data_IF_626305922232
#
_entry.id   IF_626305922232
#
_cell.length_a   1.000
_cell.length_b   1.000
_cell.length_c   1.000
_cell.angle_alpha   90.00
_cell.angle_beta   90.00
_cell.angle_gamma   90.00
#
_symmetry.space_group_name_H-M   'P 1'
#
loop_
_entity.id
_entity.type
_entity.pdbx_description
1 polymer ?
#
# COMPACT_ATOMS: atom_id res chain seq x y z
N UNK A 1 -26.31 33.61 -14.29
CA UNK A 1 -27.82 34.05 -14.42
C UNK A 1 -28.75 33.76 -13.22
N UNK A 2 -29.71 34.41 -12.36
CA UNK A 2 -30.45 33.50 -11.45
C UNK A 2 -31.44 33.05 -12.44
N UNK A 3 -31.83 31.43 -12.28
CA UNK A 3 -32.92 30.73 -12.89
C UNK A 3 -34.30 31.87 -12.72
N UNK A 4 -34.44 32.17 -13.56
CA UNK A 4 -36.48 32.56 -13.41
C UNK A 4 -37.00 31.69 -13.09
N UNK A 5 -38.13 31.76 -12.05
CA UNK A 5 -38.97 31.18 -11.68
C UNK A 5 -39.91 30.66 -12.57
N UNK A 6 -39.72 29.44 -12.83
CA UNK A 6 -41.39 29.44 -13.93
C UNK A 6 -42.43 29.27 -13.82
N UNK A 7 -43.43 29.65 -15.13
CA UNK A 7 -44.42 30.29 -14.56
C UNK A 7 -45.40 28.77 -14.12
N UNK A 8 -46.46 29.45 -13.64
CA UNK A 8 -47.65 28.31 -12.78
C UNK A 8 -48.10 27.49 -13.71
N UNK A 9 -48.36 28.30 -14.95
CA UNK A 9 -49.05 26.85 -16.26
C UNK A 9 -48.03 26.14 -16.38
N UNK A 10 -46.47 26.55 -16.71
CA UNK A 10 -45.79 25.56 -17.07
C UNK A 10 -45.33 24.67 -15.87
N UNK A 11 -45.43 24.95 -14.83
CA UNK A 11 -45.56 24.14 -13.34
C UNK A 11 -46.53 23.39 -13.47
N UNK A 12 -47.51 23.72 -13.69
CA UNK A 12 -49.28 22.47 -13.92
C UNK A 12 -48.87 21.54 -14.74
N UNK A 13 -48.27 21.88 -15.61
CA UNK A 13 -48.22 21.47 -17.28
C UNK A 13 -47.06 20.37 -17.26
N UNK A 14 -45.84 20.60 -16.51
CA UNK A 14 -45.18 19.55 -16.15
C UNK A 14 -45.38 18.77 -15.54
N UNK A 15 -46.63 18.44 -14.18
CA UNK A 15 -47.09 17.88 -13.67
C UNK A 15 -48.13 16.79 -14.64
N UNK A 16 -48.84 17.47 -15.16
CA UNK A 16 -49.40 16.77 -16.28
C UNK A 16 -49.31 15.38 -17.30
N UNK A 17 -47.73 15.98 -17.53
CA UNK A 17 -47.04 15.37 -18.72
C UNK A 17 -46.20 13.92 -17.54
N UNK A 18 -46.13 14.77 -15.91
CA UNK A 18 -45.34 13.24 -15.51
C UNK A 18 -46.45 12.67 -15.08
N UNK A 19 -47.65 12.94 -14.29
CA UNK A 19 -48.90 11.95 -14.50
C UNK A 19 -48.88 10.80 -15.46
N UNK A 20 -49.00 11.06 -16.44
CA UNK A 20 -49.29 10.23 -17.73
C UNK A 20 -47.77 9.16 -17.82
N UNK A 21 -46.91 10.17 -17.72
CA UNK A 21 -45.71 8.88 -17.56
C UNK A 21 -45.81 8.10 -16.52
N UNK A 22 -46.05 8.16 -15.59
CA UNK A 22 -46.43 7.54 -14.30
C UNK A 22 -47.46 6.40 -14.65
N UNK A 23 -48.86 7.01 -14.97
CA UNK A 23 -49.36 5.79 -15.90
C UNK A 23 -48.79 4.42 -16.54
N UNK A 24 -47.77 4.85 -17.29
CA UNK A 24 -47.08 4.06 -18.59
C UNK A 24 -45.49 3.86 -17.79
N UNK A 25 -45.42 3.91 -16.38
CA UNK A 25 -43.97 3.65 -16.24
C UNK A 25 -43.61 2.14 -16.01
N UNK A 26 -43.86 1.05 -16.22
CA UNK A 26 -43.53 -0.03 -16.63
C UNK A 26 -43.05 -0.05 -17.97
N UNK A 27 -43.81 0.52 -19.32
CA UNK A 27 -43.64 0.41 -20.15
C UNK A 27 -42.51 1.44 -20.19
N UNK A 28 -41.66 2.81 -19.90
CA UNK A 28 -41.01 3.35 -20.22
C UNK A 28 -39.77 2.84 -19.07
N UNK A 29 -39.64 2.22 -17.94
CA UNK A 29 -38.66 1.27 -17.64
C UNK A 29 -38.24 0.07 -18.57
N UNK A 30 -39.23 -0.88 -19.16
CA UNK A 30 -38.90 -1.45 -19.89
C UNK A 30 -38.07 -1.24 -21.31
N UNK A 31 -38.65 -0.10 -21.42
CA UNK A 31 -37.60 0.41 -22.94
C UNK A 31 -36.20 1.17 -22.23
N UNK A 32 -36.14 1.88 -20.85
CA UNK A 32 -35.11 1.99 -20.42
C UNK A 32 -34.03 0.14 -20.31
N UNK A 33 -34.30 -0.37 -19.64
CA UNK A 33 -33.54 -1.74 -19.75
C UNK A 33 -33.04 -2.55 -20.67
N UNK A 34 -34.00 -2.21 -21.63
CA UNK A 34 -33.47 -2.83 -22.91
C UNK A 34 -32.64 -2.05 -23.64
N UNK A 35 -32.34 -0.27 -23.41
CA UNK A 35 -31.31 0.23 -23.92
C UNK A 35 -30.25 0.40 -22.99
N UNK A 36 -30.27 -0.31 -21.79
CA UNK A 36 -29.36 -0.69 -20.83
C UNK A 36 -28.26 -1.73 -21.45
N UNK A 37 -29.18 -2.82 -21.45
CA UNK A 37 -28.72 -4.18 -22.36
C UNK A 37 -27.72 -4.37 -23.49
N UNK A 38 -27.93 -3.22 -24.38
CA UNK A 38 -27.73 -3.20 -25.54
C UNK A 38 -25.81 -2.91 -25.27
N UNK A 39 -25.88 -2.29 -24.29
CA UNK A 39 -24.71 -1.47 -24.02
C UNK A 39 -23.33 -2.73 -23.22
N UNK A 40 -23.77 -3.70 -22.74
CA UNK A 40 -22.42 -4.66 -22.36
C UNK A 40 -22.79 -5.93 -22.48
N UNK A 41 -22.73 -6.51 -22.96
CA UNK A 41 -23.18 -7.83 -23.18
C UNK A 41 -22.78 -8.97 -21.94
N UNK A 42 -21.68 -8.59 -21.29
CA UNK A 42 -20.98 -8.98 -19.93
C UNK A 42 -22.14 -8.40 -18.48
N UNK A 43 -22.57 -7.39 -18.40
CA UNK A 43 -23.61 -7.16 -17.41
C UNK A 43 -25.12 -7.48 -17.84
N UNK A 44 -25.00 -7.70 -19.14
CA UNK A 44 -26.80 -8.30 -19.65
C UNK A 44 -26.79 -9.52 -19.57
N UNK A 45 -25.73 -10.44 -18.77
CA UNK A 45 -25.74 -11.74 -18.80
C UNK A 45 -25.65 -12.17 -16.96
N UNK A 46 -25.40 -11.12 -16.26
CA UNK A 46 -25.60 -11.40 -14.91
C UNK A 46 -26.84 -11.12 -14.37
N UNK A 47 -27.78 -11.29 -14.07
CA UNK A 47 -28.93 -11.76 -13.40
C UNK A 47 -29.29 -10.83 -12.36
N UNK A 48 -28.03 -10.39 -11.06
CA UNK A 48 -28.08 -9.78 -10.38
C UNK A 48 -28.15 -8.12 -10.63
N UNK A 49 -27.20 -7.64 -11.85
CA UNK A 49 -26.82 -6.31 -12.58
C UNK A 49 -28.10 -6.04 -13.10
N UNK A 50 -28.43 -6.79 -13.74
CA UNK A 50 -29.97 -6.35 -14.27
C UNK A 50 -31.10 -6.05 -13.28
N UNK A 51 -31.22 -7.00 -12.57
CA UNK A 51 -32.41 -6.66 -11.69
C UNK A 51 -32.19 -5.64 -10.95
N UNK A 52 -31.32 -5.11 -10.48
CA UNK A 52 -30.75 -4.20 -9.39
C UNK A 52 -30.97 -3.03 -10.93
N UNK A 53 -30.64 -2.82 -12.42
CA UNK A 53 -30.57 -1.94 -13.08
C UNK A 53 -32.18 -1.20 -13.12
N UNK A 54 -33.03 -2.84 -13.37
CA UNK A 54 -34.56 -2.64 -13.36
C UNK A 54 -34.64 -1.98 -12.51
N UNK A 55 -34.33 -2.26 -10.88
CA UNK A 55 -35.37 -1.88 -9.70
C UNK A 55 -34.56 0.15 -9.73
N UNK A 56 -32.87 0.35 -10.07
CA UNK A 56 -32.92 1.48 -10.27
C UNK A 56 -33.50 2.58 -10.83
N UNK A 57 -33.40 1.62 -12.00
CA UNK A 57 -34.28 2.82 -13.39
C UNK A 57 -35.75 3.14 -12.53
N UNK A 58 -36.18 1.93 -12.53
CA UNK A 58 -37.75 2.24 -11.91
C UNK A 58 -37.81 3.29 -10.98
N UNK A 59 -36.94 3.23 -9.68
CA UNK A 59 -36.63 3.91 -8.58
C UNK A 59 -36.66 5.37 -9.20
N UNK A 60 -35.52 5.87 -9.91
CA UNK A 60 -34.98 6.98 -9.95
C UNK A 60 -36.10 7.50 -11.30
N UNK A 61 -36.66 7.04 -11.85
CA UNK A 61 -37.83 7.80 -12.96
C UNK A 61 -39.29 8.11 -12.20
N UNK A 62 -39.64 7.09 -11.67
CA UNK A 62 -40.61 7.27 -10.08
C UNK A 62 -40.55 8.63 -9.27
N UNK A 63 -39.01 8.48 -9.11
CA UNK A 63 -38.90 9.77 -7.75
C UNK A 63 -39.04 11.01 -8.84
N UNK A 64 -38.00 11.09 -9.85
CA UNK A 64 -38.42 12.31 -10.80
C UNK A 64 -39.69 13.51 -11.48
N UNK A 65 -40.47 11.74 -11.65
CA UNK A 65 -41.87 12.36 -12.00
C UNK A 65 -42.53 12.72 -10.83
N UNK A 66 -42.50 12.02 -9.26
CA UNK A 66 -43.09 12.45 -8.10
C UNK A 66 -42.50 13.69 -8.41
N UNK A 67 -41.19 14.27 -8.44
CA UNK A 67 -41.09 15.67 -8.10
C UNK A 67 -42.12 16.36 -8.62
N UNK A 68 -42.32 16.60 -10.67
CA UNK A 68 -42.72 17.19 -11.82
C UNK A 68 -44.08 17.40 -10.88
N UNK A 69 -44.50 16.00 -10.17
CA UNK A 69 -45.99 15.88 -10.15
C UNK A 69 -46.93 16.58 -8.75
N UNK A 70 -45.39 16.82 -8.18
CA UNK A 70 -46.16 17.99 -7.19
C UNK A 70 -46.30 19.20 -7.58
N UNK A 71 -46.06 19.75 -8.75
CA UNK A 71 -46.73 21.30 -9.40
C UNK A 71 -45.85 21.76 -8.42
N UNK A 72 -44.81 22.12 -7.90
CA UNK A 72 -43.93 22.72 -7.47
C UNK A 72 -43.07 23.52 -8.33
N UNK A 73 -42.77 25.18 -7.92
CA UNK A 73 -42.38 26.02 -8.39
C UNK A 73 -40.22 26.20 -7.80
N UNK A 74 -40.35 25.39 -6.83
CA UNK A 74 -39.40 25.53 -5.67
C UNK A 74 -39.11 24.19 -6.43
N UNK A 75 -37.25 24.22 -6.72
CA UNK A 75 -36.30 22.93 -6.65
C UNK A 75 -36.30 22.33 -5.04
N UNK A 76 -36.81 21.35 -5.06
CA UNK A 76 -37.21 20.11 -3.87
C UNK A 76 -35.09 19.38 -3.49
N UNK A 77 -35.00 19.38 -2.25
CA UNK A 77 -34.06 18.61 -2.24
C UNK A 77 -33.85 17.04 -2.92
N UNK A 78 -32.90 16.45 -3.87
CA UNK A 78 -32.62 15.55 -4.03
C UNK A 78 -33.04 14.76 -3.45
N UNK A 79 -33.52 13.61 -3.06
CA UNK A 79 -33.52 12.42 -2.25
C UNK A 79 -33.18 11.24 -3.28
N UNK A 80 -32.19 10.62 -2.89
CA UNK A 80 -31.73 9.48 -3.70
C UNK A 80 -32.56 8.05 -3.52
N UNK A 81 -33.21 7.15 -4.58
CA UNK A 81 -33.59 6.06 -4.37
C UNK A 81 -32.69 5.20 -3.69
N UNK A 82 -32.73 4.24 -2.16
CA UNK A 82 -32.08 3.12 -1.98
C UNK A 82 -31.74 2.27 -3.35
N UNK A 83 -32.70 1.71 -3.91
CA UNK A 83 -32.08 0.91 -5.11
C UNK A 83 -31.03 1.36 -5.85
N UNK A 84 -30.88 2.94 -6.44
CA UNK A 84 -30.31 3.58 -7.37
C UNK A 84 -28.29 3.48 -6.56
N UNK A 85 -28.48 3.14 -5.56
CA UNK A 85 -26.91 2.80 -4.47
C UNK A 85 -27.06 1.23 -4.29
N UNK A 86 -28.08 0.39 -4.04
CA UNK A 86 -27.73 -0.88 -4.51
C UNK A 86 -27.18 -1.04 -5.81
N UNK A 87 -27.59 -0.78 -7.04
CA UNK A 87 -27.04 -0.94 -8.55
C UNK A 87 -25.30 -0.70 -8.20
N UNK A 88 -24.89 0.75 -7.53
CA UNK A 88 -23.58 0.67 -7.05
C UNK A 88 -22.91 -0.23 -6.53
N UNK A 89 -23.31 -0.77 -5.77
CA UNK A 89 -22.68 -2.10 -4.84
C UNK A 89 -22.55 -3.14 -5.83
N UNK A 90 -23.33 -3.47 -6.25
CA UNK A 90 -23.83 -4.79 -6.99
C UNK A 90 -22.30 -4.61 -8.39
N UNK A 91 -22.16 -3.35 -9.15
CA UNK A 91 -21.18 -3.91 -10.06
C UNK A 91 -19.97 -3.40 -9.07
N UNK A 92 -19.43 -2.74 -8.40
CA UNK A 92 -18.60 -2.55 -7.59
C UNK A 92 -17.84 -4.06 -6.74
N UNK A 93 -19.02 -5.13 -6.59
CA UNK A 93 -18.78 -6.63 -6.11
C UNK A 93 -18.52 -7.08 -7.02
N UNK A 94 -18.93 -7.63 -8.34
CA UNK A 94 -18.86 -8.23 -9.69
C UNK A 94 -17.60 -7.32 -10.08
N UNK A 95 -16.72 -6.25 -10.01
CA UNK A 95 -15.41 -5.85 -10.42
C UNK A 95 -15.69 -5.63 -11.82
N UNK A 96 -16.94 -4.86 -12.01
CA UNK A 96 -17.48 -4.02 -13.09
C UNK A 96 -16.98 -2.79 -13.31
N UNK A 97 -16.62 -2.41 -14.67
CA UNK A 97 -16.58 -0.75 -15.36
C UNK A 97 -17.20 -0.05 -14.78
N UNK A 98 -17.04 0.98 -13.74
CA UNK A 98 -18.07 2.23 -13.11
C UNK A 98 -18.51 2.84 -14.41
N UNK A 99 -17.26 2.87 -15.73
CA UNK A 99 -18.21 3.12 -16.81
C UNK A 99 -19.46 2.54 -17.38
N UNK A 100 -19.57 1.39 -17.24
CA UNK A 100 -21.07 0.98 -17.43
C UNK A 100 -21.98 1.51 -16.56
N UNK A 101 -21.97 2.07 -15.31
CA UNK A 101 -23.38 2.98 -14.69
C UNK A 101 -23.37 4.18 -15.56
N UNK A 102 -22.61 4.64 -15.79
CA UNK A 102 -22.52 6.49 -16.44
C UNK A 102 -23.20 5.98 -17.78
N UNK A 103 -22.95 4.93 -18.73
CA UNK A 103 -23.33 5.13 -20.05
C UNK A 103 -24.99 4.50 -19.69
N UNK A 104 -25.03 3.63 -18.73
CA UNK A 104 -26.68 3.01 -18.42
C UNK A 104 -27.36 4.44 -18.26
N UNK A 105 -26.72 4.81 -17.28
CA UNK A 105 -27.70 6.52 -17.17
C UNK A 105 -28.31 7.80 -18.04
N UNK A 106 -27.40 7.55 -18.71
CA UNK A 106 -27.08 8.29 -20.05
C UNK A 106 -28.14 7.54 -20.89
N UNK A 107 -28.02 6.54 -21.23
CA UNK A 107 -29.10 5.69 -22.39
C UNK A 107 -30.82 5.99 -21.53
N UNK A 108 -30.53 5.46 -20.64
CA UNK A 108 -31.87 5.69 -19.49
C UNK A 108 -32.70 6.92 -19.50
N UNK A 109 -31.58 8.31 -19.59
CA UNK A 109 -32.23 9.69 -19.38
C UNK A 109 -32.57 9.98 -21.10
N UNK A 110 -31.48 9.45 -22.00
CA UNK A 110 -32.62 9.71 -23.37
C UNK A 110 -33.92 9.54 -23.21
N UNK A 111 -33.97 7.94 -23.32
CA UNK A 111 -35.39 6.96 -23.53
C UNK A 111 -36.26 7.90 -22.61
N UNK A 112 -36.31 8.61 -21.27
CA UNK A 112 -36.75 9.20 -20.32
C UNK A 112 -37.44 10.60 -21.09
N UNK A 113 -36.10 11.22 -21.30
CA UNK A 113 -36.46 12.67 -22.17
C UNK A 113 -37.04 12.67 -23.55
N UNK A 114 -36.91 11.74 -24.55
CA UNK A 114 -37.87 11.29 -25.61
C UNK A 114 -39.44 11.10 -25.40
N UNK A 115 -39.86 10.26 -24.33
CA UNK A 115 -41.00 9.68 -23.64
C UNK A 115 -41.67 11.40 -23.02
N UNK A 116 -40.82 12.04 -22.53
CA UNK A 116 -41.13 12.84 -21.89
C UNK A 116 -41.71 14.27 -22.93
N UNK A 117 -41.27 14.28 -24.09
CA UNK A 117 -41.23 15.21 -24.92
C UNK A 117 -42.08 14.69 -25.93
N UNK A 118 -42.66 13.16 -26.42
CA UNK A 118 -43.67 12.99 -26.84
C UNK A 118 -45.03 13.25 -26.02
N UNK A 119 -45.15 13.37 -24.88
CA UNK A 119 -46.57 13.56 -24.52
C UNK A 119 -46.58 15.17 -23.93
N UNK A 120 -45.36 15.92 -23.68
CA UNK A 120 -45.27 17.48 -24.07
C UNK A 120 -46.06 18.02 -25.36
N UNK A 121 -45.53 17.64 -26.55
CA UNK A 121 -46.01 18.10 -27.81
C UNK A 121 -47.01 17.53 -28.21
N UNK A 122 -48.02 16.42 -27.07
CA UNK A 122 -49.52 16.31 -27.77
C UNK A 122 -50.23 17.03 -27.39
N UNK A 123 -49.55 17.30 -25.39
CA UNK A 123 -50.66 18.13 -24.90
C UNK A 123 -50.44 19.65 -25.28
N UNK A 124 -49.31 20.48 -25.33
CA UNK A 124 -49.20 21.71 -25.68
C UNK A 124 -49.22 22.21 -27.28
N UNK A 125 -49.50 23.37 -27.56
CA UNK A 125 -49.50 23.29 -29.09
C UNK A 125 -48.16 23.82 -29.35
N UNK A 126 -47.73 23.94 -30.48
CA UNK A 126 -45.97 24.32 -30.77
C UNK A 126 -46.25 26.65 -30.38
N UNK A 127 -45.10 26.48 -29.91
CA UNK A 127 -45.10 28.02 -29.35
C UNK A 127 -43.95 28.26 -28.29
N UNK A 128 -44.00 29.31 -27.91
CA UNK A 128 -42.93 30.01 -26.55
C UNK A 128 -43.46 29.16 -24.91
N UNK A 129 -45.06 28.69 -24.81
CA UNK A 129 -44.97 28.10 -23.67
C UNK A 129 -45.07 26.22 -23.86
N UNK A 130 -44.78 25.39 -25.22
CA UNK A 130 -44.00 24.29 -25.27
C UNK A 130 -42.37 24.36 -25.17
N UNK A 131 -42.03 25.80 -25.55
CA UNK A 131 -40.38 26.07 -24.72
C UNK A 131 -40.26 26.53 -24.06
N UNK A 132 -41.08 27.15 -22.98
CA UNK A 132 -40.11 26.76 -21.87
C UNK A 132 -40.62 25.82 -20.85
N UNK A 133 -41.27 25.18 -21.08
CA UNK A 133 -42.22 24.01 -20.07
C UNK A 133 -40.57 23.06 -20.64
N UNK A 134 -40.11 22.63 -21.76
CA UNK A 134 -38.95 21.50 -22.10
C UNK A 134 -37.97 22.11 -21.56
N UNK A 135 -37.63 23.25 -21.64
CA UNK A 135 -36.65 23.90 -21.27
C UNK A 135 -36.13 23.68 -19.38
N UNK A 136 -37.29 23.68 -19.21
CA UNK A 136 -37.49 23.65 -17.35
C UNK A 136 -37.40 22.38 -16.95
N UNK A 137 -38.63 21.18 -17.75
CA UNK A 137 -38.28 20.03 -17.71
C UNK A 137 -37.00 19.58 -17.58
N UNK A 138 -36.27 19.96 -18.54
CA UNK A 138 -34.99 19.63 -19.05
C UNK A 138 -33.96 19.55 -18.03
N UNK A 139 -33.94 20.76 -17.70
CA UNK A 139 -32.82 21.37 -16.60
C UNK A 139 -33.11 20.34 -15.37
N UNK A 140 -34.41 20.39 -14.87
CA UNK A 140 -34.06 19.77 -13.79
C UNK A 140 -34.09 18.15 -14.11
N UNK A 141 -34.81 17.70 -14.85
CA UNK A 141 -33.87 15.91 -15.43
C UNK A 141 -32.57 16.05 -15.26
N UNK A 142 -31.87 16.73 -15.91
CA UNK A 142 -30.42 16.93 -15.59
C UNK A 142 -29.61 17.19 -14.43
N UNK A 143 -30.16 18.04 -13.72
CA UNK A 143 -30.13 17.94 -12.81
C UNK A 143 -29.95 17.09 -11.50
N UNK A 144 -31.12 16.39 -12.00
CA UNK A 144 -31.90 15.04 -10.90
C UNK A 144 -30.73 14.08 -11.55
N UNK A 145 -30.38 13.68 -13.12
CA UNK A 145 -29.45 12.57 -12.99
C UNK A 145 -27.92 12.73 -12.67
N UNK A 146 -27.75 14.17 -12.99
CA UNK A 146 -26.27 14.80 -12.30
C UNK A 146 -26.32 14.29 -11.15
N UNK A 147 -27.00 14.95 -10.37
CA UNK A 147 -27.31 14.29 -8.48
C UNK A 147 -26.95 13.17 -8.51
N UNK A 148 -27.56 12.34 -9.27
CA UNK A 148 -27.74 10.86 -8.55
C UNK A 148 -26.57 10.39 -9.10
N UNK A 149 -25.87 10.25 -10.39
CA UNK A 149 -24.93 9.65 -11.08
C UNK A 149 -23.46 9.75 -10.35
N UNK A 150 -23.58 11.39 -9.50
CA UNK A 150 -22.69 11.36 -8.35
C UNK A 150 -22.25 10.79 -7.80
N UNK A 151 -23.71 11.00 -6.72
CA UNK A 151 -23.70 9.20 -5.35
C UNK A 151 -23.54 8.05 -5.81
N UNK A 152 -24.21 7.70 -6.82
CA UNK A 152 -23.79 6.40 -7.50
C UNK A 152 -22.63 6.18 -7.56
N UNK A 153 -21.68 6.95 -8.32
CA UNK A 153 -20.29 6.85 -8.47
C UNK A 153 -19.29 6.63 -7.21
N UNK A 154 -20.06 7.48 -6.25
CA UNK A 154 -19.00 7.77 -4.79
C UNK A 154 -19.23 6.48 -3.86
N UNK A 155 -20.54 6.24 -4.03
CA UNK A 155 -21.05 4.72 -3.33
C UNK A 155 -20.56 3.74 -3.60
N UNK A 156 -20.02 3.46 -5.23
CA UNK A 156 -19.33 2.24 -6.03
C UNK A 156 -17.52 2.68 -5.70
N UNK A 157 -17.53 3.50 -5.63
CA UNK A 157 -15.85 4.15 -5.18
C UNK A 157 -15.70 3.27 -3.41
N UNK A 158 -16.87 3.57 -2.62
CA UNK A 158 -16.59 2.95 -1.34
C UNK A 158 -16.37 1.74 -1.22
N UNK A 159 -17.53 1.06 -1.86
CA UNK A 159 -17.97 -0.11 -1.87
C UNK A 159 -16.69 -1.08 -2.25
N UNK A 160 -15.46 -0.77 -3.24
CA UNK A 160 -14.60 -1.20 -3.79
C UNK A 160 -13.45 -0.97 -2.87
N UNK A 161 -13.67 0.20 -2.46
CA UNK A 161 -12.41 0.57 -1.35
C UNK A 161 -12.75 -0.22 0.09
N UNK A 162 -13.91 -0.39 0.44
CA UNK A 162 -14.44 -1.54 1.35
C UNK A 162 -13.59 -3.17 1.30
N UNK A 163 -13.93 -3.20 0.12
CA UNK A 163 -13.64 -4.51 -0.16
C UNK A 163 -11.96 -4.95 -0.16
N UNK A 164 -11.38 -3.86 -0.58
CA UNK A 164 -9.70 -3.81 -1.11
C UNK A 164 -9.72 -3.80 0.29
N UNK A 165 -10.05 -2.67 1.63
CA UNK A 165 -9.63 -3.11 2.71
C UNK A 165 -9.61 -4.02 3.58
N UNK A 166 -10.71 -4.74 3.69
CA UNK A 166 -10.98 -6.15 3.93
C UNK A 166 -10.19 -7.11 3.94
N UNK A 167 -9.75 -7.09 1.95
CA UNK A 167 -8.82 -8.27 1.93
C UNK A 167 -6.90 -8.05 1.59
N UNK A 168 -6.93 -6.95 2.50
CA UNK A 168 -5.69 -6.05 2.68
C UNK A 168 -5.38 -6.42 4.61
N UNK A 169 -6.70 -6.15 5.16
CA UNK A 169 -6.93 -6.24 6.61
C UNK A 169 -6.83 -8.37 6.68
N UNK A 170 -7.76 -8.99 5.79
CA UNK A 170 -7.53 -10.56 6.19
C UNK A 170 -6.39 -11.01 6.07
N UNK A 171 -5.10 -10.22 4.54
CA UNK A 171 -4.28 -10.58 4.46
C UNK A 171 -2.57 -10.45 6.16
N UNK A 172 -2.95 -8.83 6.58
CA UNK A 172 -2.44 -8.56 7.39
C UNK A 172 -2.60 -9.88 8.69
N UNK A 173 -3.88 -9.81 8.84
CA UNK A 173 -4.34 -10.77 10.09
C UNK A 173 -3.59 -12.04 9.55
N UNK A 174 -3.68 -12.98 8.49
CA UNK A 174 -2.86 -14.56 8.51
C UNK A 174 -1.28 -14.14 8.56
N UNK A 175 -0.86 -13.24 8.09
CA UNK A 175 0.57 -12.96 8.34
C UNK A 175 0.87 -13.25 9.61
N UNK A 176 -0.10 -12.03 10.55
CA UNK A 176 0.33 -12.39 11.88
C UNK A 176 -0.25 -13.19 12.95
N UNK A 177 -0.94 -13.93 12.22
CA UNK A 177 -0.98 -15.10 13.23
C UNK A 177 0.27 -16.23 12.71
N UNK A 178 0.34 -16.42 11.24
CA UNK A 178 1.73 -16.90 10.83
C UNK A 178 2.92 -16.75 11.87
N UNK A 179 2.81 -15.42 12.12
CA UNK A 179 3.91 -14.84 12.83
C UNK A 179 4.02 -15.54 14.11
N UNK A 180 2.88 -15.31 14.92
CA UNK A 180 2.24 -15.62 16.63
C UNK A 180 2.79 -17.40 16.28
N UNK A 181 2.75 -17.63 15.77
CA UNK A 181 2.73 -19.70 15.77
C UNK A 181 1.78 -20.17 15.85
N UNK A 182 0.33 -19.62 15.55
CA UNK A 182 -0.62 -20.22 15.83
C UNK A 182 -0.95 -21.30 14.61
N UNK A 183 -1.89 -22.11 15.45
CA UNK A 183 -1.80 -23.67 14.28
C UNK A 183 -2.92 -23.22 13.38
N UNK A 184 -2.20 -22.74 12.06
CA UNK A 184 -3.07 -22.37 10.87
C UNK A 184 -2.92 -23.66 9.87
N UNK A 185 -4.04 -23.42 8.92
CA UNK A 185 -3.53 -24.48 7.50
C UNK A 185 -3.05 -23.76 6.51
N UNK A 186 -2.07 -24.77 6.59
CA UNK A 186 -0.93 -24.06 5.12
C UNK A 186 -1.93 -23.50 4.28
N UNK A 187 -2.46 -24.83 3.61
CA UNK A 187 -3.24 -24.61 2.34
C UNK A 187 -4.29 -23.32 2.23
N UNK A 188 -5.22 -23.19 3.23
CA UNK A 188 -6.22 -22.27 3.16
C UNK A 188 -5.12 -20.64 3.70
N UNK A 189 -3.79 -20.58 4.42
CA UNK A 189 -3.57 -19.53 4.43
C UNK A 189 -2.98 -19.05 3.67
N UNK A 190 -2.03 -20.41 2.63
CA UNK A 190 -1.14 -19.59 0.91
C UNK A 190 -2.61 -19.26 0.41
N UNK A 191 -3.61 -19.84 -0.09
CA UNK A 191 -4.39 -19.24 -0.57
C UNK A 191 -5.17 -17.81 -0.08
N UNK A 192 -5.49 -17.69 0.86
CA UNK A 192 -5.68 -16.35 1.58
C UNK A 192 -4.49 -15.08 1.00
N UNK A 193 -3.48 -15.86 1.10
CA UNK A 193 -2.08 -14.19 1.12
C UNK A 193 -1.62 -14.38 -0.42
N UNK A 194 -2.31 -15.43 -1.10
CA UNK A 194 -1.98 -15.40 -2.38
C UNK A 194 -0.43 -15.95 -2.84
N UNK A 195 -0.29 -16.29 -1.72
CA UNK A 195 1.50 -17.00 -1.83
C UNK A 195 1.66 -18.26 -1.16
N UNK A 196 2.59 -19.34 -2.34
CA UNK A 196 3.01 -20.37 -1.86
C UNK A 196 3.60 -20.55 -0.16
N UNK A 197 2.98 -20.86 1.07
CA UNK A 197 3.87 -21.31 2.06
C UNK A 197 4.88 -22.45 2.34
N UNK A 198 4.53 -23.56 1.22
CA UNK A 198 5.23 -24.38 0.98
C UNK A 198 6.75 -24.65 0.47
N UNK A 199 6.65 -23.62 -0.52
CA UNK A 199 8.39 -22.83 -0.67
C UNK A 199 9.42 -22.75 0.13
N UNK A 200 10.65 -21.78 -0.13
CA UNK A 200 11.70 -21.44 0.64
C UNK A 200 11.63 -20.16 0.84
N UNK A 201 11.80 -18.98 1.87
CA UNK A 201 11.34 -17.75 2.19
C UNK A 201 12.73 -17.00 2.76
N UNK A 202 12.73 -15.94 2.27
CA UNK A 202 13.56 -15.11 2.90
C UNK A 202 12.75 -14.08 2.88
N UNK A 203 12.69 -13.46 3.93
CA UNK A 203 12.38 -12.12 4.92
C UNK A 203 13.14 -11.12 4.93
N UNK A 204 12.51 -9.78 4.10
CA UNK A 204 13.48 -8.47 4.37
C UNK A 204 12.51 -7.82 5.16
N UNK A 205 13.03 -7.38 5.88
CA UNK A 205 12.27 -5.54 7.18
C UNK A 205 12.67 -4.54 6.06
N UNK A 206 12.49 -3.76 5.38
CA UNK A 206 12.85 -2.71 4.13
C UNK A 206 12.55 -1.38 5.54
N UNK A 207 13.34 0.03 5.69
CA UNK A 207 12.76 0.99 5.98
C UNK A 207 13.58 2.06 6.00
N UNK A 208 13.19 3.25 5.97
CA UNK A 208 13.63 4.19 5.70
C UNK A 208 13.92 5.30 6.92
N UNK A 209 14.91 6.36 7.23
CA UNK A 209 14.86 7.27 8.12
C UNK A 209 13.87 8.29 7.88
N UNK A 210 13.39 8.35 9.70
CA UNK A 210 12.47 9.88 9.48
C UNK A 210 12.60 10.58 9.05
N UNK A 211 11.28 11.14 8.07
CA UNK A 211 11.52 12.58 7.05
C UNK A 211 11.89 12.03 5.50
N UNK A 212 11.23 11.47 4.61
CA UNK A 212 11.63 10.88 3.71
C UNK A 212 9.75 10.49 3.09
N UNK A 213 9.43 11.31 1.99
CA UNK A 213 8.26 10.84 1.04
C UNK A 213 8.79 9.12 0.72
N UNK A 214 8.01 8.83 1.62
CA UNK A 214 7.76 7.20 1.04
C UNK A 214 6.98 5.95 0.98
N UNK A 215 5.83 7.21 -0.07
CA UNK A 215 4.88 6.18 -0.65
C UNK A 215 5.09 5.69 -1.68
N UNK A 216 4.57 3.90 -1.71
CA UNK A 216 5.07 3.12 -2.74
C UNK A 216 6.51 3.12 -2.78
N UNK A 217 7.66 3.73 -2.29
CA UNK A 217 8.76 3.53 -2.14
C UNK A 217 9.60 2.21 -1.68
N UNK A 218 8.53 1.91 -0.76
CA UNK A 218 9.20 0.65 0.25
C UNK A 218 8.57 -0.21 -0.66
N UNK A 219 7.79 -0.42 -1.15
CA UNK A 219 7.58 -1.78 -2.21
C UNK A 219 7.51 -1.38 -3.29
N UNK A 220 8.26 -0.73 -4.12
CA UNK A 220 9.39 -0.79 -5.28
C UNK A 220 10.50 -1.11 -4.87
N UNK A 221 10.83 -0.63 -3.82
CA UNK A 221 12.56 -1.32 -3.36
C UNK A 221 12.23 -2.82 -3.06
N UNK A 222 11.01 -3.23 -2.34
CA UNK A 222 11.42 -4.97 -2.41
C UNK A 222 10.93 -5.51 -3.50
N UNK A 223 10.73 -4.92 -4.26
CA UNK A 223 10.00 -5.48 -6.00
C UNK A 223 11.67 -5.59 -6.66
N UNK A 224 12.17 -4.30 -6.48
CA UNK A 224 13.75 -4.22 -7.29
C UNK A 224 14.59 -5.56 -6.20
N UNK A 225 14.45 -5.67 -5.17
CA UNK A 225 15.03 -6.98 -4.48
C UNK A 225 14.85 -8.10 -4.88
N UNK A 226 13.71 -8.37 -5.07
CA UNK A 226 12.86 -9.37 -5.18
C UNK A 226 13.79 -9.39 -6.71
N UNK A 227 13.41 -9.41 -7.46
CA UNK A 227 14.20 -9.37 -8.88
C UNK A 227 15.46 -9.63 -9.31
N UNK A 228 16.38 -8.77 -8.14
CA UNK A 228 17.84 -9.37 -8.04
C UNK A 228 18.05 -10.53 -7.66
N UNK A 229 17.66 -10.56 -6.54
CA UNK A 229 17.39 -12.10 -5.91
C UNK A 229 16.69 -13.47 -6.90
N UNK A 230 16.06 -13.24 -8.18
CA UNK A 230 15.58 -13.97 -9.24
C UNK A 230 14.43 -14.65 -8.63
N UNK A 231 13.68 -14.01 -7.85
CA UNK A 231 12.57 -14.76 -7.53
C UNK A 231 11.12 -13.79 -7.97
N UNK A 232 9.81 -14.67 -7.78
CA UNK A 232 8.56 -13.95 -7.88
C UNK A 232 8.01 -12.28 -6.91
N UNK A 233 7.34 -11.61 -7.79
CA UNK A 233 6.97 -10.49 -6.77
C UNK A 233 6.89 -11.18 -5.26
N UNK A 234 7.53 -10.09 -4.60
CA UNK A 234 7.20 -10.37 -2.84
C UNK A 234 6.00 -10.30 -2.21
N UNK A 235 5.71 -11.12 -1.14
CA UNK A 235 4.68 -11.02 -0.12
C UNK A 235 4.71 -9.46 0.26
N UNK A 236 4.14 -8.45 0.27
CA UNK A 236 4.35 -7.06 1.18
C UNK A 236 3.21 -7.27 2.60
N UNK A 237 3.75 -6.52 3.58
CA UNK A 237 3.16 -5.93 4.44
C UNK A 237 3.68 -4.93 5.28
N UNK A 238 2.95 -3.53 5.05
CA UNK A 238 3.37 -2.24 5.21
C UNK A 238 2.69 -2.21 7.09
N UNK A 239 3.87 -2.12 7.74
CA UNK A 239 3.94 -1.92 9.31
C UNK A 239 4.13 -0.90 10.45
N UNK A 240 3.73 0.61 9.13
CA UNK A 240 3.99 1.81 9.69
C UNK A 240 4.51 2.19 8.12
N UNK A 241 4.34 3.82 8.74
CA UNK A 241 4.68 4.83 7.39
C UNK A 241 6.04 4.55 6.99
N UNK A 242 6.88 4.08 7.64
CA UNK A 242 8.67 4.15 7.37
C UNK A 242 8.93 2.70 7.38
N UNK A 243 8.17 1.71 7.49
CA UNK A 243 8.23 -0.18 7.42
C UNK A 243 8.04 -0.72 6.93
N UNK A 244 8.31 -1.87 5.99
CA UNK A 244 7.57 -2.86 4.82
C UNK A 244 8.31 -4.15 5.71
N UNK A 245 7.38 -5.07 5.51
CA UNK A 245 7.97 -6.48 5.90
C UNK A 245 7.47 -7.05 4.37
N UNK A 246 8.71 -7.83 3.71
CA UNK A 246 8.34 -8.55 2.53
C UNK A 246 9.29 -9.97 2.58
N UNK A 247 8.45 -10.86 1.85
CA UNK A 247 8.96 -12.62 1.66
C UNK A 247 8.60 -12.24 0.47
N UNK A 248 10.31 -12.76 -0.06
CA UNK A 248 10.91 -13.28 -1.40
C UNK A 248 10.04 -15.45 -1.40
N UNK A 249 9.37 -15.30 -2.05
CA UNK A 249 9.42 -16.79 -2.33
C UNK A 249 9.89 -17.66 -3.59
N UNK A 250 11.11 -18.28 -3.05
CA UNK A 250 11.54 -19.24 -3.86
C UNK A 250 11.47 -20.96 -3.88
N UNK A 251 11.80 -21.66 -4.48
CA UNK A 251 12.02 -22.98 -4.59
C UNK A 251 13.24 -23.31 -4.73
N UNK A 252 13.92 -22.24 -5.43
CA UNK A 252 15.77 -22.62 -5.36
C UNK A 252 16.68 -21.63 -4.59
N UNK A 253 17.77 -21.48 -4.10
CA UNK A 253 18.35 -20.78 -3.12
C UNK A 253 18.40 -19.08 -4.20
N UNK A 254 17.96 -18.16 -3.53
CA UNK A 254 17.88 -16.84 -4.04
C UNK A 254 19.06 -16.01 -3.73
N UNK A 255 19.73 -15.26 -5.10
CA UNK A 255 20.72 -15.02 -5.09
C UNK A 255 21.13 -13.48 -4.39
N UNK A 256 20.97 -13.89 -3.03
CA UNK A 256 21.31 -12.53 -1.77
C UNK A 256 23.01 -11.58 -2.31
N UNK A 257 23.84 -12.36 -2.47
CA UNK A 257 24.66 -11.28 -2.98
C UNK A 257 24.82 -10.49 -3.74
N UNK A 258 23.53 -10.40 -4.72
CA UNK A 258 23.05 -9.50 -5.60
C UNK A 258 22.35 -7.86 -5.04
N UNK A 259 22.09 -8.38 -3.73
CA UNK A 259 20.84 -7.54 -2.93
C UNK A 259 21.56 -5.37 -2.50
N UNK A 260 23.08 -6.02 -2.58
CA UNK A 260 23.56 -4.99 -1.87
C UNK A 260 23.59 -3.89 -2.89
N UNK A 261 24.03 -4.43 -4.40
CA UNK A 261 24.07 -3.55 -5.75
C UNK A 261 23.09 -3.48 -6.15
N UNK A 262 21.84 -3.94 -5.75
CA UNK A 262 20.13 -3.38 -6.64
C UNK A 262 20.11 -2.67 -5.36
N UNK A 263 20.00 -2.59 -4.48
CA UNK A 263 19.48 -1.22 -3.21
C UNK A 263 20.12 -0.14 -3.26
N UNK A 264 20.99 0.19 -4.48
CA UNK A 264 22.13 1.51 -4.49
C UNK A 264 21.17 2.17 -5.81
N UNK A 265 20.53 1.22 -6.36
CA UNK A 265 20.07 1.85 -7.69
C UNK A 265 18.50 2.14 -7.15
N UNK A 266 18.25 1.96 -5.56
CA UNK A 266 16.88 2.37 -5.41
C UNK A 266 16.68 3.88 -5.01
N UNK A 267 16.05 5.09 -5.21
CA UNK A 267 15.92 6.50 -4.62
C UNK A 267 15.77 6.19 -3.13
N UNK A 268 16.03 6.96 -2.26
CA UNK A 268 15.05 7.06 -0.78
C UNK A 268 16.07 6.58 0.49
N UNK A 269 17.53 6.53 0.05
CA UNK A 269 17.71 6.17 1.36
C UNK A 269 17.17 4.72 2.19
N UNK A 270 16.83 4.09 1.48
CA UNK A 270 16.25 2.71 1.93
C UNK A 270 17.50 2.35 2.70
N UNK A 271 16.68 1.22 3.69
CA UNK A 271 17.80 0.20 3.95
C UNK A 271 16.54 -1.06 4.29
N UNK A 272 17.30 -2.20 4.04
CA UNK A 272 16.87 -3.10 3.98
C UNK A 272 18.07 -4.45 4.74
N UNK A 273 16.88 -5.49 5.63
CA UNK A 273 17.58 -6.72 6.96
C UNK A 273 17.07 -7.37 6.09
N UNK A 274 18.03 -8.68 5.89
CA UNK A 274 17.73 -9.90 4.75
C UNK A 274 17.60 -10.75 5.82
N UNK A 275 16.81 -11.60 6.52
CA UNK A 275 16.82 -12.85 7.12
C UNK A 275 16.98 -14.20 5.74
N UNK A 276 17.66 -15.52 6.71
CA UNK A 276 18.01 -16.71 6.24
C UNK A 276 17.09 -17.13 5.48
N UNK A 277 17.21 -17.65 4.34
CA UNK A 277 16.20 -18.86 3.24
C UNK A 277 15.72 -19.82 4.29
N UNK A 278 14.50 -20.53 4.71
CA UNK A 278 14.49 -20.72 5.32
C UNK A 278 12.94 -21.49 4.99
N UNK A 279 13.03 -23.06 4.49
CA UNK A 279 11.42 -23.89 4.21
C UNK A 279 10.23 -23.43 5.18
N UNK A 280 8.84 -23.81 4.65
CA UNK A 280 8.32 -24.06 5.18
C UNK A 280 7.65 -22.88 5.81
N UNK A 281 6.64 -22.80 6.47
CA UNK A 281 5.50 -21.95 7.12
C UNK A 281 6.65 -21.59 8.57
N UNK A 282 6.82 -22.60 9.16
CA UNK A 282 8.24 -22.01 9.92
C UNK A 282 9.42 -21.60 9.62
N UNK A 283 9.71 -21.29 8.23
CA UNK A 283 10.85 -20.78 7.60
C UNK A 283 10.17 -19.59 7.29
N UNK A 284 9.78 -19.18 6.88
CA UNK A 284 8.28 -17.86 6.83
C UNK A 284 8.85 -17.17 8.33
N UNK A 285 8.21 -17.56 9.25
CA UNK A 285 8.64 -17.16 10.37
C UNK A 285 10.01 -16.45 11.22
N UNK A 286 10.40 -17.86 11.16
CA UNK A 286 12.58 -17.58 11.51
C UNK A 286 12.97 -16.58 10.48
N UNK A 287 12.51 -16.89 9.31
CA UNK A 287 13.61 -15.66 8.55
C UNK A 287 13.20 -14.44 8.94
N UNK A 288 11.78 -13.83 9.36
CA UNK A 288 11.20 -12.55 9.51
C UNK A 288 11.93 -12.16 10.98
N UNK A 289 11.84 -13.10 11.67
CA UNK A 289 12.18 -12.74 13.09
C UNK A 289 13.88 -12.53 13.11
N UNK A 290 14.63 -13.39 12.42
CA UNK A 290 15.96 -12.80 11.85
C UNK A 290 16.39 -11.52 11.36
N UNK A 291 15.44 -11.22 10.25
CA UNK A 291 15.58 -10.11 9.63
C UNK A 291 15.10 -8.92 10.73
N UNK A 292 14.08 -8.69 11.46
CA UNK A 292 13.89 -8.19 12.75
C UNK A 292 15.19 -7.53 13.72
N UNK A 293 15.70 -9.15 13.70
CA UNK A 293 16.46 -8.30 15.01
C UNK A 293 17.78 -7.84 14.44
N UNK A 294 17.85 -7.81 13.07
CA UNK A 294 18.81 -7.22 12.52
C UNK A 294 18.78 -6.06 12.27
N UNK A 295 17.34 -5.52 11.99
CA UNK A 295 16.40 -4.26 11.96
C UNK A 295 16.79 -3.55 13.22
N UNK A 296 16.25 -4.18 14.34
CA UNK A 296 16.53 -3.77 15.61
C UNK A 296 17.68 -3.29 15.91
N UNK A 297 18.81 -3.72 15.47
CA UNK A 297 20.39 -3.65 15.67
C UNK A 297 20.39 -2.45 15.33
N UNK A 298 20.46 -1.96 13.46
CA UNK A 298 20.65 -1.65 13.23
C UNK A 298 20.11 -0.09 12.88
N UNK A 299 18.69 -0.05 13.65
CA UNK A 299 17.58 0.71 13.90
C UNK A 299 19.07 2.37 14.60
N UNK A 300 18.43 3.38 14.52
CA UNK A 300 18.78 4.60 15.05
C UNK A 300 20.47 4.87 14.70
N UNK A 301 21.58 3.84 13.61
CA UNK A 301 22.50 4.45 13.03
C UNK A 301 22.85 4.03 12.04
N UNK A 302 22.99 5.98 11.34
CA UNK A 302 23.03 6.09 10.02
C UNK A 302 24.11 5.88 9.32
N UNK A 303 25.24 4.53 9.79
CA UNK A 303 26.36 4.09 9.44
C UNK A 303 26.24 2.75 8.92
N UNK A 304 27.05 2.40 7.86
CA UNK A 304 26.64 0.59 7.63
C UNK A 304 25.94 0.67 6.34
N UNK A 305 25.84 -0.54 6.18
CA UNK A 305 25.60 -1.10 4.47
C UNK A 305 24.25 -0.73 4.18
N UNK A 306 23.52 -0.50 3.28
CA UNK A 306 22.06 -0.45 3.01
C UNK A 306 21.17 -1.81 2.92
N UNK A 307 22.24 -3.09 2.70
CA UNK A 307 21.19 -4.01 2.83
C UNK A 307 22.45 -4.93 3.83
N UNK A 308 21.36 -5.70 4.69
CA UNK A 308 22.07 -6.60 5.80
C UNK A 308 21.98 -7.72 6.07
N UNK A 309 22.30 -8.83 5.80
CA UNK A 309 22.10 -10.35 5.43
C UNK A 309 22.62 -10.62 6.61
N UNK A 310 21.59 -11.37 7.32
CA UNK A 310 21.64 -12.13 8.76
C UNK A 310 23.03 -13.11 8.83
N UNK A 311 23.47 -13.64 7.79
CA UNK A 311 24.52 -14.74 7.68
C UNK A 311 25.47 -13.89 8.16
N UNK A 312 26.10 -12.53 8.01
CA UNK A 312 26.99 -11.86 7.99
C UNK A 312 26.71 -11.42 9.61
N UNK A 313 26.00 -11.22 10.27
CA UNK A 313 25.55 -10.29 11.43
C UNK A 313 24.75 -11.27 12.32
N UNK A 314 24.89 -12.40 12.26
CA UNK A 314 24.21 -13.56 13.12
C UNK A 314 24.65 -13.48 14.59
N UNK A 315 25.87 -13.46 14.96
CA UNK A 315 26.85 -13.25 16.13
C UNK A 315 26.90 -11.78 16.44
N UNK A 316 26.68 -11.32 15.91
CA UNK A 316 26.57 -9.57 16.58
C UNK A 316 25.47 -9.60 16.73
N UNK A 317 24.35 -9.93 15.85
CA UNK A 317 22.93 -9.79 16.06
C UNK A 317 22.30 -10.34 17.49
N UNK A 318 23.43 -11.49 17.65
CA UNK A 318 23.06 -12.69 18.99
C UNK A 318 23.69 -11.90 20.36
N UNK A 319 24.79 -11.13 19.87
CA UNK A 319 25.27 -10.47 21.37
C UNK A 319 24.72 -8.80 21.83
N UNK A 320 24.13 -8.11 20.66
CA UNK A 320 23.36 -7.60 20.77
C UNK A 320 22.07 -7.10 21.75
N UNK A 321 21.48 -8.41 21.47
CA UNK A 321 20.26 -8.55 21.85
C UNK A 321 19.68 -7.78 23.12
N UNK A 322 21.00 -7.29 24.17
CA UNK A 322 20.71 -6.96 25.27
C UNK A 322 21.64 -5.82 25.41
N UNK A 323 21.27 -4.48 25.15
CA UNK A 323 22.77 -3.44 24.56
C UNK A 323 23.12 -2.72 25.73
N UNK A 324 22.54 -3.22 27.15
CA UNK A 324 23.62 -2.31 28.24
C UNK A 324 24.85 -3.42 28.83
N UNK A 325 24.44 -4.81 28.45
CA UNK A 325 25.53 -5.76 28.43
C UNK A 325 26.28 -5.77 27.19
N UNK A 326 26.00 -5.78 26.14
CA UNK A 326 26.43 -5.17 24.57
C UNK A 326 27.62 -4.10 24.72
N UNK A 327 27.53 -2.52 25.90
CA UNK A 327 28.07 -1.54 26.03
C UNK A 327 29.00 -2.29 26.79
N UNK A 328 28.27 -2.52 27.93
CA UNK A 328 29.61 -3.44 29.31
C UNK A 328 30.86 -4.06 28.75
N UNK A 329 30.47 -4.88 27.92
CA UNK A 329 31.65 -5.85 27.10
C UNK A 329 32.30 -5.03 26.31
N UNK A 330 31.38 -4.01 25.27
CA UNK A 330 32.65 -3.40 24.40
C UNK A 330 33.55 -2.69 25.56
N UNK A 331 33.31 -1.87 26.29
CA UNK A 331 33.85 -1.26 27.47
C UNK A 331 34.89 -1.76 28.18
N UNK A 332 34.61 -3.28 28.56
CA UNK A 332 35.76 -3.99 29.62
C UNK A 332 36.62 -4.46 28.46
N UNK A 333 36.31 -4.61 27.01
CA UNK A 333 37.29 -5.71 25.99
C UNK A 333 38.06 -4.39 25.38
N UNK A 334 37.32 -3.18 24.91
CA UNK A 334 38.20 -1.86 24.25
C UNK A 334 38.90 -0.84 25.34
N UNK A 335 38.80 -1.02 26.11
CA UNK A 335 39.04 0.17 27.32
C UNK A 335 39.02 1.44 26.65
N UNK A 336 40.34 2.24 26.55
CA UNK A 336 39.88 3.52 26.05
C UNK A 336 39.64 3.94 24.51
N UNK A 337 39.63 2.27 23.58
CA UNK A 337 39.07 2.70 22.57
C UNK A 337 37.76 2.82 22.09
N UNK A 338 36.82 2.08 23.71
CA UNK A 338 35.36 2.41 23.44
C UNK A 338 35.16 4.01 23.57
N UNK A 339 35.90 4.63 23.47
CA UNK A 339 35.29 6.03 24.01
C UNK A 339 34.59 6.58 22.34
N UNK A 340 33.58 7.35 22.44
CA UNK A 340 32.72 7.97 21.40
C UNK A 340 33.46 9.36 20.71
N UNK A 341 34.56 9.15 19.92
CA UNK A 341 35.69 10.21 19.49
C UNK A 341 35.83 9.69 18.49
N UNK A 342 36.84 10.71 17.48
CA UNK A 342 37.03 10.51 16.21
C UNK A 342 38.46 9.82 15.95
N UNK A 343 39.52 9.97 17.14
CA UNK A 343 40.61 8.99 16.74
C UNK A 343 40.48 7.55 17.61
N UNK A 344 39.10 7.57 18.58
CA UNK A 344 39.38 6.41 19.14
C UNK A 344 38.46 5.17 17.47
N UNK A 345 37.87 6.12 17.05
CA UNK A 345 37.03 5.58 15.58
C UNK A 345 37.98 4.94 14.58
N UNK A 346 38.71 5.98 14.53
CA UNK A 346 39.91 5.40 12.99
C UNK A 346 40.83 4.16 13.53
N UNK A 347 41.02 4.53 15.19
CA UNK A 347 41.75 3.32 15.50
C UNK A 347 41.04 1.76 15.64
N UNK A 348 39.92 1.44 16.21
CA UNK A 348 38.95 0.59 15.64
C UNK A 348 38.60 0.48 14.72
N UNK A 349 38.78 1.39 13.50
CA UNK A 349 38.23 0.27 12.31
C UNK A 349 39.53 -0.16 11.15
N UNK A 350 40.55 0.30 12.02
CA UNK A 350 41.69 0.02 11.63
C UNK A 350 42.20 -1.45 11.86
N UNK A 351 42.15 -1.12 13.55
CA UNK A 351 41.78 -3.12 14.18
C UNK A 351 41.01 -3.75 13.47
N UNK A 352 39.82 -3.28 13.42
CA UNK A 352 38.38 -4.45 12.56
C UNK A 352 38.87 -5.05 11.15
N UNK A 353 39.60 -3.86 10.46
CA UNK A 353 40.13 -4.52 8.98
C UNK A 353 41.24 -5.15 9.12
N UNK A 354 42.34 -5.01 9.85
CA UNK A 354 43.79 -5.46 10.87
C UNK A 354 43.33 -7.20 10.57
N UNK A 355 42.06 -7.06 11.42
CA UNK A 355 42.13 -8.57 12.00
C UNK A 355 41.33 -9.41 11.05
N UNK A 356 40.26 -8.95 10.02
CA UNK A 356 39.81 -8.95 8.94
C UNK A 356 40.67 -10.13 7.81
N UNK A 357 41.64 -9.07 7.50
CA UNK A 357 42.23 -9.07 6.83
C UNK A 357 43.62 -10.56 7.56
N UNK A 358 43.25 -10.89 8.63
CA UNK A 358 44.20 -12.01 9.23
C UNK A 358 45.84 -11.13 9.50
N UNK A 359 45.84 -9.99 9.98
CA UNK A 359 46.65 -9.05 10.65
C UNK A 359 47.80 -8.77 9.23
N UNK A 360 47.16 -8.84 8.36
CA UNK A 360 48.00 -8.54 6.95
C UNK A 360 47.95 -7.03 6.53
N UNK A 361 49.10 -6.06 6.66
CA UNK A 361 48.81 -4.94 6.80
C UNK A 361 49.24 -4.45 6.12
N UNK A 362 49.44 -4.71 4.43
CA UNK A 362 49.36 -4.68 2.89
C UNK A 362 48.09 -4.88 2.97
N UNK A 363 47.26 -5.65 3.04
CA UNK A 363 45.80 -5.77 2.49
C UNK A 363 44.77 -4.71 3.40
N UNK A 364 44.92 -4.85 4.80
CA UNK A 364 44.83 -3.95 5.15
C UNK A 364 44.68 -2.08 4.91
N UNK A 365 45.98 -1.92 4.12
CA UNK A 365 46.29 -0.60 3.74
C UNK A 365 45.44 -0.41 2.68
N UNK A 366 45.58 -1.10 1.76
CA UNK A 366 44.47 -1.28 0.35
C UNK A 366 43.05 -1.02 0.66
N UNK A 367 42.46 -1.47 1.51
CA UNK A 367 40.96 -1.77 1.73
C UNK A 367 40.84 -0.67 2.84
N UNK A 368 41.55 0.11 3.33
CA UNK A 368 41.61 1.86 4.13
C UNK A 368 41.83 2.71 3.27
N UNK A 369 42.79 2.56 1.99
CA UNK A 369 42.92 3.73 1.15
C UNK A 369 44.23 4.48 1.98
N UNK A 370 45.00 3.78 2.41
CA UNK A 370 45.76 4.53 3.25
C UNK A 370 47.66 3.57 3.01
N UNK A 371 48.68 4.42 4.12
CA UNK A 371 49.77 3.46 3.63
C UNK A 371 49.92 2.52 4.34
N UNK A 372 50.79 1.40 4.34
CA UNK A 372 51.04 0.26 5.46
C UNK A 372 51.70 0.53 7.14
N UNK A 373 52.18 1.65 6.70
CA UNK A 373 53.27 2.87 7.61
C UNK A 373 52.38 3.15 8.75
N UNK A 374 50.89 3.52 8.35
CA UNK A 374 49.89 4.23 8.97
C UNK A 374 49.24 3.42 9.70
N UNK A 375 48.91 1.90 8.68
CA UNK A 375 48.42 0.75 9.91
C UNK A 375 49.03 0.03 10.60
N UNK A 376 50.76 0.21 10.72
CA UNK A 376 51.33 -0.50 11.68
C UNK A 376 51.33 0.49 12.64
N UNK A 377 51.38 2.08 12.67
CA UNK A 377 51.47 3.06 13.30
C UNK A 377 50.23 3.34 14.24
N UNK A 378 49.17 3.12 13.55
CA UNK A 378 47.59 3.11 14.44
C UNK A 378 47.61 1.58 15.28
N UNK A 379 47.63 0.03 14.87
CA UNK A 379 47.84 -0.98 15.63
C UNK A 379 48.72 -0.70 16.23
N UNK A 380 49.97 0.06 16.57
CA UNK A 380 50.82 -0.25 17.76
C UNK A 380 50.25 0.88 18.61
N UNK A 381 49.51 1.53 18.31
CA UNK A 381 49.00 2.84 19.39
C UNK A 381 47.84 2.61 20.32
N UNK A 382 46.75 1.30 19.10
CA UNK A 382 45.72 0.87 20.00
C UNK A 382 46.15 -0.26 20.53
N UNK A 383 47.00 -0.90 20.20
CA UNK A 383 47.61 -2.08 21.08
C UNK A 383 48.19 -1.39 22.61
N UNK A 384 49.01 -0.25 22.21
CA UNK A 384 49.62 0.64 23.88
C UNK A 384 48.47 0.68 24.54
N UNK A 385 47.08 1.22 24.17
CA UNK A 385 45.47 2.06 24.75
C UNK A 385 44.89 0.60 25.15
N UNK A 386 44.99 -1.01 24.88
CA UNK A 386 44.61 -1.82 25.29
C UNK A 386 45.43 -2.29 26.02
N UNK A 387 46.31 -2.27 26.38
CA UNK A 387 47.55 -3.05 26.95
C UNK A 387 47.87 -4.41 27.13
N UNK A 388 47.49 -5.25 25.96
CA UNK A 388 47.56 -6.41 24.97
C UNK A 388 47.65 -6.50 24.08
N UNK A 389 48.21 -7.61 23.45
CA UNK A 389 48.13 -7.63 21.70
C UNK A 389 46.80 -8.07 21.21
N UNK A 390 46.06 -7.26 20.24
CA UNK A 390 44.57 -8.01 19.96
C UNK A 390 44.37 -9.02 19.37
N UNK A 391 45.06 -10.10 18.82
CA UNK A 391 45.59 -11.37 18.76
C UNK A 391 45.54 -12.30 20.18
N UNK A 392 45.69 -11.77 21.25
CA UNK A 392 45.71 -12.48 22.56
C UNK A 392 44.15 -12.70 22.82
N UNK A 393 43.14 -12.27 22.74
CA UNK A 393 41.43 -12.17 22.65
C UNK A 393 40.68 -12.22 22.29
N UNK A 394 41.19 -12.57 20.77
CA UNK A 394 41.08 -12.15 19.49
C UNK A 394 39.56 -12.73 19.12
N UNK A 395 38.85 -13.03 19.39
CA UNK A 395 37.18 -13.42 19.29
C UNK A 395 36.11 -12.10 20.15
N UNK A 396 36.57 -12.04 21.10
CA UNK A 396 36.24 -11.21 21.92
C UNK A 396 36.60 -9.88 21.70
N UNK A 397 37.43 -9.46 21.06
CA UNK A 397 38.38 -8.48 20.20
C UNK A 397 37.32 -7.93 18.66
N UNK A 398 37.22 -8.64 18.01
CA UNK A 398 36.47 -9.32 16.86
C UNK A 398 34.80 -8.57 17.35
N UNK A 399 34.60 -9.31 18.38
CA UNK A 399 33.30 -9.14 18.02
C UNK A 399 32.80 -7.79 19.06
N UNK A 400 33.56 -7.17 19.83
CA UNK A 400 33.73 -5.90 20.78
C UNK A 400 33.99 -4.65 19.42
N UNK A 401 35.02 -5.01 18.70
CA UNK A 401 34.82 -3.70 17.31
C UNK A 401 33.41 -4.02 16.22
N UNK A 402 33.02 -5.13 16.12
CA UNK A 402 31.96 -5.38 15.29
C UNK A 402 30.74 -4.64 15.80
N UNK A 403 30.47 -4.67 17.00
CA UNK A 403 29.12 -4.23 18.34
C UNK A 403 29.47 -2.77 18.00
N UNK A 404 30.73 -2.11 18.26
CA UNK A 404 30.87 -0.61 18.06
C UNK A 404 30.53 -0.08 17.11
N UNK A 405 30.82 -1.20 16.16
CA UNK A 405 30.78 -0.43 14.05
C UNK A 405 28.85 -0.44 13.71
N UNK A 406 28.80 -1.86 14.33
CA UNK A 406 27.09 -1.69 14.11
C UNK A 406 26.17 -0.72 14.94
N UNK A 407 26.50 -0.87 16.29
CA UNK A 407 25.68 -0.11 17.17
C UNK A 407 25.74 1.52 17.32
N UNK A 408 27.14 1.93 17.21
CA UNK A 408 27.95 3.10 17.58
C UNK A 408 27.77 3.71 18.69
N UNK A 409 27.28 5.04 18.85
CA UNK A 409 27.02 5.64 20.24
C UNK A 409 26.22 4.96 20.95
N UNK A 410 25.23 4.10 21.21
CA UNK A 410 24.63 2.88 21.81
C UNK A 410 25.09 2.22 22.57
N UNK A 411 26.51 1.87 22.31
CA UNK A 411 27.31 0.56 23.42
C UNK A 411 28.90 1.62 23.15
N UNK A 412 29.04 2.60 23.05
CA UNK A 412 30.37 3.16 23.11
C UNK A 412 30.27 4.34 24.60
N UNK A 413 31.59 4.61 25.06
CA UNK A 413 31.29 5.39 26.43
C UNK A 413 31.32 7.13 25.49
N UNK A 414 30.37 7.90 26.51
CA UNK A 414 30.68 9.47 26.31
C UNK A 414 32.21 9.66 26.48
N UNK A 415 32.56 10.23 24.99
CA UNK A 415 33.95 11.50 25.03
C UNK A 415 34.37 11.97 26.50
N UNK A 416 35.34 11.65 27.05
CA UNK A 416 35.43 12.78 28.39
C UNK A 416 36.30 14.14 27.73
N UNK A 417 35.39 14.88 28.12
CA UNK A 417 35.58 16.44 27.59
C UNK A 417 36.84 17.09 27.89
#
# INVERSE_FOLDING_TARGET
>A
MAAETPSPEVVNLMGDVAELLLSELDELVAEMDAAAVELSPAAGSDAAVLADTSASNRANVARLLSIFARREAKVLPIDIPPEALDIARTVARRGLDLDVIFQSYRRGQNVAWRRYMAHATRLVPSGPLLFELLEVASQRMFEFVDHVVGKVIAAAQQEREEILGGAIARRSETIRLILDGAAIDQARASERLGYDLRQRHTALVLWTPPHGDVQGALESAAAVLARAAGTRPPLTLSVGPSTLWAWLGSNTEPMLDALASAIEQAQNNIRAAVGPTRPDISGFRRSHEAALSIQSMLAGHAGGARVALFRDLEVTALAAQNTDRAAEFVAATLGPLAEDGSAAARLRETLRVFLDEAENAPRTAVRLHTHRNTVLQRVARATELLGYQPGERRLAMELALELAHQLGPRVLTAALV
#
